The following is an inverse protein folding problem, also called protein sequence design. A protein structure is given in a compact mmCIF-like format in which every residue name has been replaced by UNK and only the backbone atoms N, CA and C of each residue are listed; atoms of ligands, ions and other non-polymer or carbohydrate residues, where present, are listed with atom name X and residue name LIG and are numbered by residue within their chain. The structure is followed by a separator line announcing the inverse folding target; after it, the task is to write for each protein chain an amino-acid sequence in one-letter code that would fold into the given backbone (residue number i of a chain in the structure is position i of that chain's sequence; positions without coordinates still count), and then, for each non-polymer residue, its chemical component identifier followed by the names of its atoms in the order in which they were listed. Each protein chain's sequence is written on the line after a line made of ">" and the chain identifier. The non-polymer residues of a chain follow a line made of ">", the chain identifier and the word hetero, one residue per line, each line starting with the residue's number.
data_IF_848753898803
#
_entry.id   IF_848753898803
#
_cell.length_a   1.000
_cell.length_b   1.000
_cell.length_c   1.000
_cell.angle_alpha   90.00
_cell.angle_beta   90.00
_cell.angle_gamma   90.00
#
_symmetry.space_group_name_H-M   'P 1'
#
loop_
_entity.id
_entity.type
_entity.pdbx_description
1 polymer ?
#
# COMPACT_ATOMS: atom_id res chain seq x y z
N UNK A 1 32.68 12.46 20.41
CA UNK A 1 31.98 12.96 18.46
C UNK A 1 30.92 12.24 18.46
N UNK A 2 29.54 13.11 18.61
CA UNK A 2 28.79 12.74 19.05
C UNK A 2 27.39 12.77 17.91
N UNK A 3 26.79 11.49 17.13
CA UNK A 3 25.92 10.81 16.12
C UNK A 3 25.09 10.24 16.78
N UNK A 4 23.98 10.49 17.55
CA UNK A 4 22.70 10.04 18.19
C UNK A 4 21.66 10.67 17.52
N UNK A 5 21.06 10.40 15.87
CA UNK A 5 20.43 10.91 15.59
C UNK A 5 18.95 9.90 14.83
N UNK A 6 17.87 11.17 15.31
CA UNK A 6 16.54 10.52 15.03
C UNK A 6 15.78 9.13 15.02
N UNK A 7 15.24 8.92 16.64
CA UNK A 7 14.10 8.06 16.40
C UNK A 7 13.23 8.64 15.38
N UNK A 8 12.43 8.43 15.02
CA UNK A 8 10.87 8.83 14.28
C UNK A 8 10.26 7.66 13.95
N UNK A 9 10.11 6.78 15.58
CA UNK A 9 9.10 5.64 15.70
C UNK A 9 7.46 6.09 14.70
N UNK A 10 7.37 6.13 13.31
CA UNK A 10 6.17 5.65 13.07
C UNK A 10 6.03 4.62 13.52
N UNK A 11 4.91 4.53 14.73
CA UNK A 11 4.27 3.48 14.85
C UNK A 11 2.87 3.24 14.40
N UNK A 12 3.43 2.66 12.69
CA UNK A 12 2.18 2.36 12.45
C UNK A 12 1.44 0.70 12.88
N UNK A 13 1.03 0.65 14.17
CA UNK A 13 0.43 0.04 14.80
C UNK A 13 -0.25 -1.30 13.57
N UNK A 14 0.25 -2.52 13.31
CA UNK A 14 0.10 -3.56 12.19
C UNK A 14 -0.75 -4.28 13.50
N UNK A 15 -2.65 -3.87 13.48
CA UNK A 15 -2.91 -5.19 13.92
C UNK A 15 -3.66 -6.04 12.62
N UNK A 16 -2.73 -6.91 12.19
CA UNK A 16 -3.33 -8.39 11.01
C UNK A 16 -4.50 -8.74 12.25
N UNK A 17 -5.56 -8.22 11.93
CA UNK A 17 -6.80 -8.98 12.54
C UNK A 17 -7.14 -9.76 11.37
N UNK A 18 -6.58 -10.96 10.90
CA UNK A 18 -6.77 -11.90 10.15
C UNK A 18 -7.75 -11.69 8.59
N UNK A 19 -6.99 -10.80 8.71
CA UNK A 19 -7.49 -9.93 6.54
C UNK A 19 -7.54 -8.55 6.70
N UNK A 20 -7.46 -7.99 7.66
CA UNK A 20 -7.45 -6.31 7.59
C UNK A 20 -5.95 -6.05 7.53
N UNK A 21 -5.56 -5.29 6.25
CA UNK A 21 -4.00 -4.87 6.36
C UNK A 21 -4.83 -3.11 6.50
N UNK A 22 -3.55 -2.69 7.13
CA UNK A 22 -3.65 -1.14 7.60
C UNK A 22 -2.02 -0.74 7.17
N UNK A 23 -1.68 0.00 6.30
CA UNK A 23 -0.02 0.50 6.22
C UNK A 23 0.36 1.71 5.20
N UNK A 24 1.25 1.91 4.96
CA UNK A 24 1.96 2.83 3.76
C UNK A 24 3.05 1.86 2.96
N UNK A 25 2.84 2.23 1.72
CA UNK A 25 3.38 1.77 0.64
C UNK A 25 3.52 2.54 -0.88
N UNK A 26 4.25 2.20 -1.77
CA UNK A 26 4.18 2.85 -3.23
C UNK A 26 3.50 1.97 -3.93
N UNK A 27 2.78 2.70 -4.81
CA UNK A 27 1.68 2.07 -5.79
C UNK A 27 2.49 1.72 -7.03
N UNK A 28 2.60 0.68 -7.40
CA UNK A 28 3.14 0.38 -8.92
C UNK A 28 2.54 0.39 -9.76
N UNK A 29 2.84 0.15 -10.99
CA UNK A 29 1.93 -0.43 -12.27
C UNK A 29 2.42 -1.95 -11.84
N UNK A 30 1.00 -2.51 -12.28
CA UNK A 30 0.75 -3.94 -12.26
C UNK A 30 -0.20 -4.38 -14.01
N UNK A 31 0.03 -5.65 -14.38
CA UNK A 31 -0.14 -6.24 -15.61
C UNK A 31 -1.98 -6.03 -15.77
N UNK A 32 -2.75 -6.31 -14.92
CA UNK A 32 -4.16 -6.37 -14.77
C UNK A 32 -4.18 -4.80 -13.60
N UNK A 33 -3.73 -5.02 -12.81
CA UNK A 33 -4.78 -4.11 -11.86
C UNK A 33 -3.21 -3.44 -10.94
N UNK A 34 -3.34 -1.85 -10.57
CA UNK A 34 -2.25 -1.63 -9.86
C UNK A 34 -1.21 -2.30 -8.69
N UNK A 35 -0.04 -1.98 -8.42
CA UNK A 35 -0.13 -2.93 -7.01
C UNK A 35 0.66 -1.72 -6.34
N UNK A 36 0.37 -2.41 -4.82
CA UNK A 36 1.05 -1.93 -3.79
C UNK A 36 2.24 -2.58 -3.24
N UNK A 37 3.43 -2.15 -2.78
CA UNK A 37 4.37 -2.47 -2.07
C UNK A 37 4.80 -2.01 -1.22
N UNK A 38 3.91 -2.36 0.17
CA UNK A 38 4.17 -1.65 1.54
C UNK A 38 5.59 -1.83 1.85
N UNK A 39 6.19 -0.45 3.12
CA UNK A 39 7.10 -0.23 3.23
C UNK A 39 7.81 -1.64 4.21
N UNK A 40 6.96 -2.38 4.79
CA UNK A 40 7.31 -3.65 5.23
C UNK A 40 7.42 -5.39 4.31
N UNK A 41 7.69 -4.22 3.27
CA UNK A 41 8.08 -5.37 2.16
C UNK A 41 7.07 -5.66 1.74
N UNK A 42 5.95 -6.29 2.02
CA UNK A 42 4.41 -7.14 1.54
C UNK A 42 3.80 -6.77 0.59
N UNK A 43 3.51 -7.40 -0.83
CA UNK A 43 3.13 -6.85 -2.05
C UNK A 43 1.68 -7.11 -2.35
N UNK A 44 1.11 -6.08 -2.95
CA UNK A 44 -0.79 -6.63 -3.13
C UNK A 44 -1.53 -5.97 -4.48
N UNK A 45 -1.93 -6.66 -4.96
CA UNK A 45 -2.82 -6.21 -5.97
C UNK A 45 -3.88 -5.52 -5.58
N UNK A 46 -4.17 -4.19 -6.21
CA UNK A 46 -5.39 -3.03 -5.43
C UNK A 46 -6.40 -3.39 -6.36
N UNK A 47 -7.66 -3.32 -5.93
CA UNK A 47 -9.14 -3.61 -5.93
C UNK A 47 -9.88 -2.84 -5.41
N UNK A 48 -10.65 -1.84 -5.91
CA UNK A 48 -11.80 -1.46 -5.32
C UNK A 48 -12.80 -0.73 -5.46
N UNK A 49 -13.84 0.54 -4.94
CA UNK A 49 -14.37 1.51 -5.37
C UNK A 49 -13.68 2.11 -6.45
N UNK A 50 -12.86 2.90 -6.40
CA UNK A 50 -11.78 3.69 -6.45
C UNK A 50 -10.98 3.55 -7.43
N UNK A 51 -11.10 2.53 -8.36
CA UNK A 51 -10.15 1.93 -9.18
C UNK A 51 -9.39 3.43 -10.03
N UNK A 52 -9.86 4.02 -10.89
CA UNK A 52 -9.57 5.73 -11.33
C UNK A 52 -8.63 5.94 -10.58
N UNK A 53 -8.69 6.05 -8.86
CA UNK A 53 -7.84 6.98 -7.83
C UNK A 53 -6.75 5.80 -7.74
N UNK A 54 -7.14 4.70 -7.63
CA UNK A 54 -5.63 3.79 -7.65
C UNK A 54 -4.51 3.68 -8.92
N UNK A 55 -5.05 4.20 -9.94
CA UNK A 55 -4.12 4.03 -11.12
C UNK A 55 -3.65 5.29 -11.43
N UNK A 56 -4.27 6.35 -10.80
CA UNK A 56 -3.95 7.72 -10.85
C UNK A 56 -2.82 7.91 -9.30
N UNK A 57 -2.76 6.79 -8.59
CA UNK A 57 -1.61 7.14 -7.39
C UNK A 57 -0.41 6.17 -8.29
N UNK A 58 -0.44 5.99 -8.80
CA UNK A 58 0.91 4.98 -9.68
C UNK A 58 2.18 5.95 -9.61
N UNK A 59 3.24 5.12 -8.60
CA UNK A 59 4.39 6.04 -8.68
C UNK A 59 4.16 7.22 -7.37
N UNK A 60 2.91 7.19 -7.08
CA UNK A 60 2.73 7.65 -5.22
C UNK A 60 3.03 6.77 -4.06
N UNK A 61 3.46 7.68 -2.77
CA UNK A 61 3.53 7.15 -1.31
C UNK A 61 2.10 6.86 -1.19
N UNK A 62 1.16 6.08 -0.62
CA UNK A 62 -0.01 6.46 -0.28
C UNK A 62 -0.22 5.45 0.97
N UNK A 63 -0.98 6.16 2.03
CA UNK A 63 -1.66 5.38 2.88
C UNK A 63 -3.24 4.19 2.77
N UNK A 64 -2.90 3.14 2.99
CA UNK A 64 -4.16 2.01 2.41
C UNK A 64 -4.69 1.46 3.79
N UNK A 65 -5.70 1.23 4.14
CA UNK A 65 -6.60 0.42 4.92
C UNK A 65 -7.52 -0.39 3.91
N UNK A 66 -7.80 -1.63 4.29
CA UNK A 66 -8.29 -2.31 3.49
C UNK A 66 -8.40 -3.96 4.22
N UNK A 67 -9.26 -5.16 3.23
CA UNK A 67 -9.24 -6.56 3.14
C UNK A 67 -8.42 -7.30 2.07
N UNK A 68 -7.32 -8.08 2.70
CA UNK A 68 -7.17 -9.48 2.00
C UNK A 68 -8.27 -10.09 1.48
N UNK A 69 -8.42 -9.96 -0.01
CA UNK A 69 -9.58 -11.02 -0.37
C UNK A 69 -8.51 -12.38 -1.20
N UNK A 70 -9.56 -13.24 -0.99
CA UNK A 70 -8.68 -14.39 -1.87
C UNK A 70 -8.88 -14.86 -3.48
N UNK A 71 -9.75 -14.45 -3.61
CA UNK A 71 -10.32 -14.38 -5.37
C UNK A 71 -10.61 -12.71 -5.98
N UNK A 72 -9.76 -12.02 -6.92
CA UNK A 72 -9.75 -11.23 -7.75
C UNK A 72 -9.58 -11.39 -9.34
N UNK A 73 -9.92 -10.18 -9.68
CA UNK A 73 -9.70 -10.97 -11.13
C UNK A 73 -8.41 -10.07 -11.44
N UNK A 74 -7.07 -9.86 -10.85
CA UNK A 74 -6.29 -9.34 -10.62
C UNK A 74 -5.10 -10.41 -11.03
N UNK A 75 -5.52 -11.54 -11.26
CA UNK A 75 -4.76 -13.29 -11.48
C UNK A 75 -3.30 -13.00 -10.94
N UNK A 76 -2.48 -11.76 -9.82
CA UNK A 76 -1.02 -11.52 -9.39
C UNK A 76 -1.31 -11.45 -7.94
N UNK A 77 -0.38 -12.95 -7.28
CA UNK A 77 -0.76 -12.54 -5.61
C UNK A 77 -2.00 -12.41 -5.09
N UNK A 78 -0.97 -12.05 -3.94
CA UNK A 78 -2.42 -11.50 -2.49
C UNK A 78 -3.33 -10.33 -3.61
N UNK A 79 -4.74 -10.40 -3.21
CA UNK A 79 -5.71 -9.18 -3.53
C UNK A 79 -5.57 -8.26 -2.26
N UNK A 80 -5.23 -6.92 -2.24
CA UNK A 80 -5.88 -6.08 -0.84
C UNK A 80 -7.21 -5.30 -1.94
N UNK A 81 -8.19 -5.74 -1.17
CA UNK A 81 -9.86 -4.83 -1.62
C UNK A 81 -9.58 -3.67 -0.82
N UNK A 82 -9.18 -2.35 -1.12
CA UNK A 82 -9.18 -0.96 -0.53
C UNK A 82 -10.51 -0.79 0.01
N UNK A 83 -10.53 -0.44 1.25
CA UNK A 83 -11.67 0.80 1.85
C UNK A 83 -11.48 2.17 1.78
N UNK A 84 -9.84 2.19 2.40
CA UNK A 84 -9.62 3.79 2.30
C UNK A 84 -8.24 4.30 1.80
N UNK A 85 -8.20 5.35 0.97
CA UNK A 85 -6.77 5.29 0.18
C UNK A 85 -7.21 6.68 0.76
N UNK A 86 -5.47 7.54 0.93
CA UNK A 86 -4.51 8.34 1.08
C UNK A 86 -3.70 8.78 0.45
N UNK A 87 -3.32 9.96 -0.29
CA UNK A 87 -2.48 10.26 -1.03
C UNK A 87 -1.19 10.87 -0.43
N UNK A 88 0.02 10.42 0.24
CA UNK A 88 0.55 11.29 1.17
C UNK A 88 1.93 11.93 0.20
N UNK A 89 2.32 11.54 -0.26
CA UNK A 89 3.20 12.06 -1.71
C UNK A 89 3.63 11.37 -3.11
N UNK A 90 4.04 12.06 -4.25
CA UNK A 90 4.42 11.63 -5.07
C UNK A 90 6.32 10.57 -4.94
N UNK A 91 6.46 9.73 -5.04
CA UNK A 91 7.71 9.03 -4.48
C UNK A 91 8.69 9.61 -5.54
N UNK A 92 9.72 10.26 -4.65
CA UNK A 92 10.58 10.76 -5.00
C UNK A 92 12.27 9.87 -5.38
N UNK A 93 11.71 8.43 -5.80
CA UNK A 93 13.20 8.07 -6.32
C UNK A 93 13.07 7.77 -7.21
N UNK A 94 14.40 8.21 -8.33
CA UNK A 94 15.08 8.55 -9.50
C UNK A 94 15.06 7.31 -9.97
#
# INVERSE_FOLDING_TARGET
>A
MSIAGYIIASTAALLVAAGAVSGEGVVLEGVECPRIRMDDGREFSLVGADTGKLRAAVGHHIRVTGKIVPFSTCMQGLTLRVETVQILKPDARP
#
